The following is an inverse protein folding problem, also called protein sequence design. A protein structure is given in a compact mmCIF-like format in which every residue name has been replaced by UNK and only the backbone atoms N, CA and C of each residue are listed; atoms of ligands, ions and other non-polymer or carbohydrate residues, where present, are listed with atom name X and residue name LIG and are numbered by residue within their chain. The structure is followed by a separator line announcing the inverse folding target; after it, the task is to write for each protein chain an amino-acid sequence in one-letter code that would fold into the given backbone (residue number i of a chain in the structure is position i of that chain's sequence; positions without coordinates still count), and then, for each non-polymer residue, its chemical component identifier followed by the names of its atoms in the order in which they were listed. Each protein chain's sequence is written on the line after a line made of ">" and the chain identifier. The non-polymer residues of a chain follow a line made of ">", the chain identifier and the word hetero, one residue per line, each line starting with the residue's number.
data_IF_467207495925
#
_entry.id   IF_467207495925
#
_cell.length_a   1.000
_cell.length_b   1.000
_cell.length_c   1.000
_cell.angle_alpha   90.00
_cell.angle_beta   90.00
_cell.angle_gamma   90.00
#
_symmetry.space_group_name_H-M   'P 1'
#
loop_
_entity.id
_entity.type
_entity.pdbx_description
1 polymer ?
#
# COMPACT_ATOMS: atom_id res chain seq x y z
N UNK A 1 -4.35 18.33 -8.15
CA UNK A 1 -2.92 18.55 -7.30
C UNK A 1 -3.15 17.48 -6.35
N UNK A 2 -3.94 16.74 -5.96
CA UNK A 2 -4.26 15.55 -4.57
C UNK A 2 -3.73 14.48 -5.21
N UNK A 3 -3.05 13.83 -5.07
CA UNK A 3 -2.35 12.30 -5.41
C UNK A 3 -1.82 11.32 -4.32
N UNK A 4 -3.25 10.42 -4.14
CA UNK A 4 -2.66 9.26 -3.26
C UNK A 4 -2.24 7.86 -3.72
N UNK A 5 -1.69 7.37 -2.96
CA UNK A 5 -1.38 5.87 -3.69
C UNK A 5 0.84 5.69 -4.15
N UNK A 6 0.25 4.48 -5.19
CA UNK A 6 1.87 4.34 -5.69
C UNK A 6 2.56 3.11 -4.21
N UNK A 7 3.01 2.41 -4.45
CA UNK A 7 3.71 1.30 -3.41
C UNK A 7 5.04 0.31 -4.14
N UNK A 8 5.14 -0.28 -3.12
CA UNK A 8 5.48 -0.30 -1.89
C UNK A 8 6.41 0.89 -1.86
N UNK A 9 6.41 1.74 -1.19
CA UNK A 9 7.59 2.51 -0.51
C UNK A 9 7.22 3.47 0.31
N UNK A 10 8.33 3.77 1.49
CA UNK A 10 7.71 4.67 2.71
C UNK A 10 7.94 5.75 2.03
N UNK A 11 6.55 7.12 2.50
CA UNK A 11 6.11 8.01 1.98
C UNK A 11 6.29 8.95 3.47
N UNK A 12 6.37 10.18 3.49
CA UNK A 12 6.54 11.05 4.47
C UNK A 12 4.89 11.55 4.93
N UNK A 13 4.14 11.21 3.97
CA UNK A 13 2.55 12.01 4.22
C UNK A 13 2.11 11.61 3.32
N UNK A 14 0.55 11.32 3.60
CA UNK A 14 -0.53 10.79 3.00
C UNK A 14 -0.74 11.02 1.27
N UNK A 15 -0.43 12.50 1.35
CA UNK A 15 -0.88 12.65 0.05
C UNK A 15 0.72 13.28 -0.66
N UNK A 16 0.91 12.98 -1.88
CA UNK A 16 2.25 12.48 -2.48
C UNK A 16 2.94 14.34 -2.74
N UNK A 17 4.02 14.55 -2.32
CA UNK A 17 4.23 15.78 -2.71
C UNK A 17 4.87 16.01 -4.54
N UNK A 18 4.29 16.57 -5.00
CA UNK A 18 4.09 16.81 -6.38
C UNK A 18 5.53 17.04 -6.85
N UNK A 19 6.63 17.99 -5.95
CA UNK A 19 8.15 19.23 -6.25
C UNK A 19 8.94 18.55 -6.71
N UNK A 20 9.02 17.48 -8.08
CA UNK A 20 10.56 16.63 -8.56
C UNK A 20 10.62 15.76 -7.85
N UNK A 21 9.91 14.74 -7.39
CA UNK A 21 9.91 13.66 -6.47
C UNK A 21 9.69 12.70 -7.68
N UNK A 22 10.74 11.61 -8.03
CA UNK A 22 10.93 10.05 -8.57
C UNK A 22 11.12 8.90 -7.61
N UNK A 23 10.05 8.02 -7.62
CA UNK A 23 9.78 7.04 -6.98
C UNK A 23 10.10 5.70 -7.95
N UNK A 24 11.11 4.72 -7.55
CA UNK A 24 10.83 3.22 -7.83
C UNK A 24 10.29 2.57 -7.58
N UNK A 25 10.01 1.44 -8.24
CA UNK A 25 8.94 0.64 -7.74
C UNK A 25 9.68 -1.16 -8.61
N UNK A 26 10.13 -1.77 -8.03
CA UNK A 26 10.70 -3.00 -8.08
C UNK A 26 10.37 -3.66 -6.93
N UNK A 27 10.30 -4.93 -7.24
CA UNK A 27 9.67 -5.91 -5.26
C UNK A 27 11.25 -6.28 -4.36
N UNK A 28 11.57 -5.60 -3.83
CA UNK A 28 12.53 -5.64 -3.34
C UNK A 28 13.10 -6.37 -1.94
N UNK A 29 13.36 -6.94 -0.88
CA UNK A 29 13.91 -6.81 -0.17
C UNK A 29 14.48 -5.89 0.70
N UNK A 30 13.79 -5.10 1.13
CA UNK A 30 14.23 -3.56 1.52
C UNK A 30 13.29 -3.00 2.71
N UNK A 31 14.09 -2.94 4.00
CA UNK A 31 13.20 -2.35 4.96
C UNK A 31 12.60 -0.92 4.60
N UNK A 32 11.50 -0.38 5.00
CA UNK A 32 11.22 0.97 4.98
C UNK A 32 12.03 2.45 4.99
N UNK A 33 11.77 3.20 3.63
CA UNK A 33 13.16 3.94 3.61
C UNK A 33 12.76 4.91 2.56
N UNK A 34 12.40 6.11 2.89
CA UNK A 34 12.08 7.36 2.09
C UNK A 34 13.30 7.18 0.48
N UNK A 35 12.18 7.14 -0.35
CA UNK A 35 12.34 7.11 -1.86
C UNK A 35 13.05 5.51 -2.07
N UNK A 36 12.87 4.53 -1.20
CA UNK A 36 13.67 2.92 -1.15
C UNK A 36 12.09 2.14 -2.10
N UNK A 37 12.60 1.68 -2.93
CA UNK A 37 11.84 0.25 -3.91
C UNK A 37 11.48 -0.76 -2.57
N UNK A 38 10.52 -1.16 -2.08
CA UNK A 38 10.35 -2.18 -0.95
C UNK A 38 9.78 -3.64 -1.49
N UNK A 39 8.95 -4.30 -0.01
CA UNK A 39 8.69 -5.49 -0.81
C UNK A 39 7.50 -5.69 -1.87
N UNK A 40 6.17 -4.61 -2.09
CA UNK A 40 5.12 -4.49 -3.03
C UNK A 40 5.58 -4.04 -4.55
N UNK A 41 4.78 -4.14 -4.98
CA UNK A 41 4.62 -3.49 -6.53
C UNK A 41 3.18 -2.64 -6.54
N UNK A 42 2.59 -2.21 -6.94
CA UNK A 42 1.41 -1.25 -6.55
C UNK A 42 1.14 -0.23 -7.10
N UNK A 43 1.69 -0.28 -9.12
CA UNK A 43 1.39 0.69 -9.81
C UNK A 43 -0.31 1.61 -9.78
N UNK A 44 -0.85 1.75 -8.57
CA UNK A 44 -2.16 2.38 -8.48
C UNK A 44 -2.14 3.65 -8.07
N UNK A 45 -2.63 4.54 -8.44
CA UNK A 45 -3.09 5.81 -7.75
C UNK A 45 -4.68 6.44 -7.84
N UNK A 46 -4.85 7.48 -6.71
CA UNK A 46 -6.34 7.72 -6.76
C UNK A 46 -5.95 9.38 -6.61
N UNK A 47 -6.17 9.90 -7.09
CA UNK A 47 -6.43 11.15 -7.61
C UNK A 47 -8.00 12.20 -6.82
N UNK A 48 -7.87 13.30 -6.19
CA UNK A 48 -9.07 13.81 -5.95
C UNK A 48 -9.03 15.39 -6.98
N UNK A 49 -10.24 15.63 -7.60
CA UNK A 49 -10.55 16.69 -8.14
C UNK A 49 -11.24 17.63 -7.82
N UNK A 50 -11.65 18.61 -8.24
CA UNK A 50 -12.43 19.81 -7.53
C UNK A 50 -13.47 19.12 -6.87
N UNK A 51 -14.18 20.01 -6.81
CA UNK A 51 -15.83 20.00 -6.04
C UNK A 51 -16.20 18.69 -5.62
N UNK A 52 -15.09 17.98 -4.85
CA UNK A 52 -14.89 16.51 -3.95
C UNK A 52 -14.99 14.67 -4.75
N UNK A 53 -14.93 15.15 -6.47
CA UNK A 53 -14.70 13.79 -6.84
C UNK A 53 -13.14 13.13 -7.04
N UNK A 54 -13.37 12.21 -7.32
CA UNK A 54 -12.16 11.18 -7.01
C UNK A 54 -12.15 10.78 -8.15
N UNK A 55 -10.80 10.05 -8.66
CA UNK A 55 -10.65 8.75 -9.72
C UNK A 55 -9.59 8.50 -9.34
N UNK A 56 -9.45 6.94 -10.05
CA UNK A 56 -8.13 5.99 -9.50
C UNK A 56 -7.81 5.94 -11.18
N UNK A 57 -6.70 5.54 -11.17
CA UNK A 57 -5.85 4.88 -12.48
C UNK A 57 -4.64 3.85 -11.92
N UNK A 58 -4.87 2.63 -12.64
CA UNK A 58 -3.96 1.48 -12.80
C UNK A 58 -3.11 1.40 -13.87
N UNK A 59 -1.96 1.50 -13.86
CA UNK A 59 -0.83 0.73 -14.91
C UNK A 59 -0.71 -0.70 -14.46
N UNK A 60 -1.67 -1.49 -15.15
CA UNK A 60 -1.32 -3.15 -15.85
C UNK A 60 0.02 -3.61 -16.07
N UNK A 61 1.22 -3.39 -15.70
CA UNK A 61 2.44 -3.81 -15.90
C UNK A 61 3.22 -4.33 -14.37
N UNK A 62 4.18 -5.26 -14.67
CA UNK A 62 5.17 -5.45 -13.91
C UNK A 62 6.15 -5.52 -13.94
N UNK A 63 6.69 -4.83 -14.97
CA UNK A 63 8.35 -4.34 -15.04
C UNK A 63 8.45 -3.41 -14.61
N UNK A 64 9.73 -3.51 -13.98
CA UNK A 64 10.15 -2.28 -12.89
C UNK A 64 9.82 -1.13 -13.58
N UNK A 65 9.17 -0.01 -12.72
CA UNK A 65 9.28 1.12 -13.39
C UNK A 65 9.87 2.09 -12.29
N UNK A 66 9.87 3.17 -12.50
CA UNK A 66 9.66 4.47 -11.51
C UNK A 66 8.51 5.29 -12.45
N UNK A 67 7.71 7.04 -11.31
CA UNK A 67 6.66 7.26 -11.42
C UNK A 67 7.82 8.71 -10.92
N UNK A 68 7.74 9.72 -11.38
CA UNK A 68 8.34 11.18 -11.46
C UNK A 68 7.23 12.26 -11.06
N UNK A 69 6.63 12.56 -10.08
CA UNK A 69 5.79 14.08 -9.69
C UNK A 69 6.23 15.41 -10.19
N UNK A 70 5.29 15.97 -10.61
CA UNK A 70 5.79 17.32 -11.19
C UNK A 70 4.52 18.56 -10.85
N UNK A 71 5.53 19.67 -10.09
CA UNK A 71 4.50 20.78 -9.76
C UNK A 71 3.26 21.52 -10.81
N UNK A 72 3.15 21.35 -12.01
CA UNK A 72 2.22 21.51 -13.11
C UNK A 72 1.19 20.14 -13.08
N UNK A 73 0.67 20.22 -11.76
CA UNK A 73 0.53 18.50 -11.47
C UNK A 73 0.25 17.66 -12.15
N UNK A 74 1.69 16.69 -12.58
CA UNK A 74 1.56 16.37 -14.01
C UNK A 74 2.77 14.62 -12.93
N UNK A 75 2.39 13.39 -13.78
CA UNK A 75 3.00 12.82 -13.09
C UNK A 75 3.85 11.74 -14.75
N UNK A 76 5.17 11.32 -14.51
CA UNK A 76 5.10 10.56 -15.53
C UNK A 76 5.45 9.19 -14.82
N UNK A 77 5.42 7.98 -16.12
CA UNK A 77 6.22 6.66 -16.14
C UNK A 77 7.48 5.92 -17.01
N UNK A 78 7.91 5.81 -16.21
CA UNK A 78 9.02 5.53 -16.97
C UNK A 78 9.45 3.85 -16.79
N UNK A 79 8.91 2.58 -17.39
CA UNK A 79 9.08 1.49 -17.30
C UNK A 79 9.73 0.59 -18.32
N UNK A 80 10.51 -0.08 -18.03
CA UNK A 80 11.62 -0.79 -18.61
C UNK A 80 11.28 -1.80 -19.53
N UNK A 81 9.63 -2.22 -20.19
CA UNK A 81 9.59 -2.83 -20.61
C UNK A 81 7.89 -3.01 -20.19
N UNK A 82 7.26 -4.25 -21.37
CA UNK A 82 5.51 -4.69 -21.12
C UNK A 82 4.80 -3.65 -22.14
N UNK A 83 3.80 -3.53 -21.85
CA UNK A 83 2.73 -2.36 -22.72
C UNK A 83 2.05 -1.39 -21.91
N UNK A 84 1.41 -0.28 -22.11
CA UNK A 84 1.10 0.39 -21.55
C UNK A 84 -0.54 0.41 -21.09
N UNK A 85 -0.74 -0.57 -20.22
CA UNK A 85 -2.35 -1.18 -20.23
C UNK A 85 -3.09 -0.38 -18.99
N UNK A 86 -3.34 0.79 -19.12
CA UNK A 86 -4.57 1.35 -18.35
C UNK A 86 -5.61 1.08 -17.93
N UNK A 87 -6.05 1.02 -17.18
CA UNK A 87 -7.52 1.49 -16.45
C UNK A 87 -7.53 2.57 -15.17
N UNK A 88 -9.23 2.96 -15.80
CA UNK A 88 -9.36 4.31 -15.21
C UNK A 88 -10.65 3.97 -14.36
N UNK A 89 -10.76 4.73 -13.46
CA UNK A 89 -11.47 4.45 -12.67
C UNK A 89 -12.11 5.66 -11.74
N UNK A 90 -13.62 6.06 -12.17
CA UNK A 90 -14.21 7.38 -12.44
C UNK A 90 -15.87 7.28 -11.67
N UNK A 91 -15.12 6.97 -10.23
CA UNK A 91 -15.93 7.12 -8.88
C UNK A 91 -16.06 8.45 -8.52
N UNK A 92 -17.47 8.53 -8.29
CA UNK A 92 -18.13 10.32 -8.13
C UNK A 92 -17.23 10.40 -6.43
N UNK A 93 -16.67 9.33 -5.70
CA UNK A 93 -16.23 9.80 -4.49
C UNK A 93 -14.96 8.75 -4.21
N UNK A 94 -14.46 8.89 -3.48
CA UNK A 94 -12.72 8.06 -3.34
C UNK A 94 -13.18 6.68 -3.10
N UNK A 95 -14.65 6.24 -1.92
CA UNK A 95 -15.03 4.90 -2.12
C UNK A 95 -15.58 4.34 -3.12
N UNK A 96 -15.89 5.00 -3.86
CA UNK A 96 -16.83 4.10 -5.49
C UNK A 96 -15.74 4.00 -6.22
N UNK A 97 -14.57 4.71 -6.41
CA UNK A 97 -13.41 4.47 -6.84
C UNK A 97 -12.51 3.37 -6.64
N UNK A 98 -12.35 3.25 -5.27
CA UNK A 98 -11.76 2.07 -4.71
C UNK A 98 -12.70 0.76 -5.05
N UNK A 99 -14.19 0.83 -4.66
CA UNK A 99 -14.98 -0.38 -5.15
C UNK A 99 -14.60 -0.59 -6.41
N UNK A 100 -14.64 0.04 -7.46
CA UNK A 100 -14.61 -0.09 -8.92
C UNK A 100 -13.28 -0.79 -9.08
N UNK A 101 -12.26 -0.32 -8.82
CA UNK A 101 -10.73 -0.78 -8.95
C UNK A 101 -10.98 -2.42 -8.30
N UNK A 102 -11.34 -2.49 -7.32
CA UNK A 102 -11.73 -4.05 -6.75
C UNK A 102 -12.18 -4.83 -7.46
N UNK A 103 -13.27 -4.41 -8.40
CA UNK A 103 -14.02 -5.12 -8.95
C UNK A 103 -13.07 -5.86 -9.70
N UNK A 104 -11.90 -4.92 -10.42
CA UNK A 104 -10.90 -5.55 -11.84
C UNK A 104 -10.28 -6.24 -10.90
N UNK A 105 -9.60 -5.69 -10.58
CA UNK A 105 -8.36 -7.07 -9.60
C UNK A 105 -8.53 -7.82 -8.21
N UNK A 106 -10.05 -7.71 -7.60
CA UNK A 106 -10.30 -8.76 -7.09
C UNK A 106 -10.88 -7.80 -5.51
N UNK A 107 -12.04 -8.38 -4.77
CA UNK A 107 -12.07 -7.79 -3.75
C UNK A 107 -11.12 -8.43 -2.48
N UNK A 108 -11.24 -8.22 -1.75
CA UNK A 108 -10.75 -8.28 -0.31
C UNK A 108 -10.64 -10.07 0.20
N UNK A 109 -9.82 -10.41 0.77
CA UNK A 109 -10.16 -11.61 1.63
C UNK A 109 -11.40 -11.50 2.63
N UNK A 110 -12.08 -12.29 3.19
CA UNK A 110 -12.68 -11.64 4.33
C UNK A 110 -11.82 -12.88 5.19
N UNK A 111 -11.35 -12.14 6.60
CA UNK A 111 -10.72 -12.14 7.43
C UNK A 111 -11.71 -13.70 8.34
N UNK A 112 -10.75 -14.53 8.77
CA UNK A 112 -11.56 -14.96 10.40
C UNK A 112 -11.41 -14.17 11.50
N UNK A 113 -13.01 -14.22 12.22
CA UNK A 113 -13.06 -13.64 12.97
C UNK A 113 -11.97 -12.95 14.06
N UNK A 114 -11.16 -14.18 14.47
CA UNK A 114 -10.14 -14.51 15.50
C UNK A 114 -9.17 -13.58 15.30
N UNK A 115 -8.67 -13.38 13.54
CA UNK A 115 -7.49 -12.61 12.97
C UNK A 115 -7.54 -10.79 13.35
N UNK A 116 -9.14 -10.47 13.61
CA UNK A 116 -9.14 -9.05 14.41
C UNK A 116 -8.99 -8.68 15.54
N UNK A 117 -8.05 -9.59 16.00
CA UNK A 117 -7.80 -9.62 17.50
C UNK A 117 -6.33 -9.40 17.49
N UNK A 118 -5.91 -9.05 18.81
CA UNK A 118 -4.94 -8.55 19.08
C UNK A 118 -3.53 -9.81 18.99
N UNK A 119 -2.26 -9.30 17.99
CA UNK A 119 -1.57 -10.58 17.51
C UNK A 119 0.26 -10.60 18.30
N UNK A 120 0.85 -11.63 18.64
CA UNK A 120 1.76 -11.32 19.21
C UNK A 120 3.25 -12.06 17.98
N UNK A 121 4.26 -11.25 18.09
CA UNK A 121 5.36 -12.22 17.59
C UNK A 121 6.76 -11.35 17.87
N UNK A 122 7.49 -12.16 18.02
CA UNK A 122 8.65 -11.62 17.69
C UNK A 122 9.82 -12.62 17.10
N UNK A 123 10.84 -12.05 16.23
CA UNK A 123 11.52 -12.74 15.61
C UNK A 123 12.86 -13.10 16.89
N UNK A 124 13.28 -14.33 16.67
CA UNK A 124 14.32 -15.04 17.90
C UNK A 124 13.88 -15.42 19.16
N UNK A 125 12.18 -15.92 19.82
CA UNK A 125 12.50 -16.52 20.93
C UNK A 125 12.61 -18.09 20.97
N UNK A 126 13.86 -18.44 21.88
CA UNK A 126 14.54 -19.41 21.71
C UNK A 126 14.22 -20.34 21.96
N UNK A 127 13.01 -20.76 22.78
CA UNK A 127 12.96 -21.69 23.59
C UNK A 127 10.72 -21.81 23.64
N UNK A 128 10.53 -23.22 23.54
CA UNK A 128 9.02 -23.05 23.74
C UNK A 128 8.48 -22.68 24.97
N UNK A 129 9.27 -22.82 26.28
CA UNK A 129 8.89 -22.20 27.35
C UNK A 129 8.71 -20.71 27.64
N UNK A 130 9.99 -19.77 26.46
CA UNK A 130 9.97 -18.11 26.57
C UNK A 130 8.47 -18.02 25.49
N UNK A 131 7.84 -18.80 24.81
CA UNK A 131 6.46 -18.48 24.52
C UNK A 131 5.49 -18.72 25.15
N UNK A 132 5.49 -19.76 26.70
CA UNK A 132 4.36 -20.25 27.32
C UNK A 132 4.32 -19.02 28.11
N UNK A 133 5.70 -18.56 28.65
CA UNK A 133 6.02 -17.60 29.80
C UNK A 133 5.01 -16.20 28.88
N UNK A 134 5.57 -16.00 27.28
CA UNK A 134 4.38 -15.08 27.26
C UNK A 134 3.07 -14.60 27.48
N UNK A 135 2.90 -16.17 27.11
CA UNK A 135 1.47 -16.89 27.08
C UNK A 135 0.97 -16.44 28.80
N UNK A 136 0.95 -16.54 29.32
CA UNK A 136 1.21 -16.86 30.83
C UNK A 136 0.81 -15.10 31.43
N UNK A 137 1.99 -14.80 31.04
CA UNK A 137 1.94 -13.24 31.67
C UNK A 137 1.01 -12.35 31.27
N UNK A 138 0.45 -12.48 29.23
CA UNK A 138 -0.61 -11.69 29.03
C UNK A 138 -1.74 -12.44 29.61
N UNK A 139 -2.11 -13.12 29.79
CA UNK A 139 -3.51 -14.07 30.43
C UNK A 139 -3.42 -13.29 32.12
N UNK A 140 -2.46 -13.60 32.59
CA UNK A 140 -2.60 -12.38 33.90
C UNK A 140 -2.90 -11.82 34.01
N UNK A 141 -2.20 -10.78 33.31
CA UNK A 141 -2.25 -9.27 33.03
C UNK A 141 -3.69 -9.10 32.59
N UNK A 142 -4.18 -9.69 32.37
CA UNK A 142 -5.91 -9.80 31.50
C UNK A 142 -5.97 -9.08 30.15
N UNK A 143 -4.81 -8.84 29.57
CA UNK A 143 -4.63 -7.95 27.79
C UNK A 143 -5.23 -8.89 26.96
N UNK A 144 -6.60 -8.78 26.18
CA UNK A 144 -6.76 -9.96 25.10
C UNK A 144 -6.29 -9.70 24.19
N UNK A 145 -5.76 -10.20 23.63
CA UNK A 145 -5.05 -11.30 22.37
C UNK A 145 -5.67 -12.77 21.89
N UNK A 146 -5.81 -12.79 20.42
CA UNK A 146 -6.25 -14.10 19.56
C UNK A 146 -5.58 -15.06 18.90
N UNK A 147 -3.94 -14.54 18.84
CA UNK A 147 -2.51 -15.08 17.92
C UNK A 147 -1.59 -14.43 18.12
#
# INVERSE_FOLDING_TARGET
>A
EYIYGFGEVEHTTFKRDLNWHTWGMFTRDQPPGYKLNSYGFHPYYMALEDEGYAHGVLLLNSNAMDVTFQPTPALTYRIIGGILDFYMFLGPTPEIATQQYHEVIGRPVMPPYWALGFHLCRYGYRNTSEVEQVYNDMVAAQIPYDV
#
